data_IF_729212547860
#
_entry.id   IF_729212547860
#
_cell.length_a   1.000
_cell.length_b   1.000
_cell.length_c   1.000
_cell.angle_alpha   90.00
_cell.angle_beta   90.00
_cell.angle_gamma   90.00
#
_symmetry.space_group_name_H-M   'P 1'
#
loop_
_entity.id
_entity.type
_entity.pdbx_description
1 polymer ?
#
# COMPACT_ATOMS: atom_id res chain seq x y z
N UNK A 1 6.41 -38.23 46.78
CA UNK A 1 6.03 -36.90 46.67
C UNK A 1 8.28 -36.68 46.44
N UNK A 2 8.29 -36.97 45.15
CA UNK A 2 9.38 -36.19 44.27
C UNK A 2 9.81 -35.93 42.60
N UNK A 3 8.65 -35.05 42.43
CA UNK A 3 8.89 -34.79 40.86
C UNK A 3 10.62 -34.10 40.48
N UNK A 4 10.91 -34.97 39.66
CA UNK A 4 12.56 -34.77 39.16
C UNK A 4 11.84 -33.41 37.92
N UNK A 5 11.89 -32.20 37.82
CA UNK A 5 11.73 -30.68 36.76
C UNK A 5 13.14 -31.15 36.41
N UNK A 6 14.01 -31.15 34.88
CA UNK A 6 14.75 -30.85 34.39
C UNK A 6 14.49 -30.14 33.39
N UNK A 7 14.21 -28.79 33.34
CA UNK A 7 14.22 -27.71 32.74
C UNK A 7 16.01 -28.07 31.99
N UNK A 8 16.32 -27.91 31.45
CA UNK A 8 17.88 -27.85 29.76
C UNK A 8 16.95 -27.14 29.11
N UNK A 9 17.40 -25.39 29.00
CA UNK A 9 17.54 -24.47 28.15
C UNK A 9 18.20 -24.83 27.12
N UNK A 10 17.97 -25.25 25.79
CA UNK A 10 18.53 -25.77 25.16
C UNK A 10 19.18 -24.09 24.27
N UNK A 11 20.00 -23.86 24.28
CA UNK A 11 20.67 -22.47 24.01
C UNK A 11 21.67 -22.93 22.82
N UNK A 12 20.98 -21.97 21.50
CA UNK A 12 21.76 -21.71 20.29
C UNK A 12 21.36 -21.80 19.14
N UNK A 13 19.99 -21.34 18.52
CA UNK A 13 19.52 -21.77 17.17
C UNK A 13 20.62 -20.35 16.58
N UNK A 14 21.57 -20.60 15.82
CA UNK A 14 22.63 -20.36 14.48
C UNK A 14 21.35 -19.14 14.20
N UNK A 15 22.39 -17.60 14.30
CA UNK A 15 22.04 -16.81 13.32
C UNK A 15 22.52 -17.42 11.99
N UNK A 16 21.93 -18.17 11.63
CA UNK A 16 21.62 -17.89 9.64
C UNK A 16 21.26 -16.52 9.16
N UNK A 17 22.16 -15.97 8.88
CA UNK A 17 21.83 -14.90 7.93
C UNK A 17 21.85 -15.27 6.59
N UNK A 18 20.33 -15.46 6.70
CA UNK A 18 19.81 -15.78 5.16
C UNK A 18 20.28 -15.08 3.75
N UNK A 19 20.96 -14.47 3.52
CA UNK A 19 21.21 -14.00 2.25
C UNK A 19 19.43 -14.18 1.29
N UNK A 20 18.43 -13.30 1.35
CA UNK A 20 17.54 -13.20 0.31
C UNK A 20 18.08 -13.32 -0.70
N UNK A 21 18.74 -14.81 -1.65
CA UNK A 21 18.25 -14.06 -3.14
C UNK A 21 16.78 -13.72 -3.58
N UNK A 22 16.95 -12.35 -3.90
CA UNK A 22 15.83 -11.91 -4.34
C UNK A 22 15.16 -12.48 -5.63
N UNK A 23 14.37 -13.46 -5.38
CA UNK A 23 13.31 -14.30 -6.00
C UNK A 23 12.58 -13.09 -6.68
N UNK A 24 13.01 -13.20 -7.68
CA UNK A 24 12.42 -12.14 -8.70
C UNK A 24 10.53 -12.39 -8.91
N UNK A 25 10.03 -11.78 -7.96
CA UNK A 25 8.82 -11.25 -7.11
C UNK A 25 8.19 -10.96 -8.58
N UNK A 26 7.23 -12.34 -9.21
CA UNK A 26 6.41 -11.65 -10.46
C UNK A 26 4.61 -11.50 -9.79
N UNK A 27 3.99 -10.61 -10.19
CA UNK A 27 2.49 -10.47 -10.27
C UNK A 27 2.00 -11.87 -11.14
N UNK A 28 1.02 -12.11 -10.51
CA UNK A 28 0.43 -13.40 -11.59
C UNK A 28 -0.36 -12.75 -12.35
N UNK A 29 -0.85 -13.29 -13.42
CA UNK A 29 -1.57 -13.30 -14.63
C UNK A 29 -2.61 -12.44 -14.55
N UNK A 30 -3.53 -13.02 -13.42
CA UNK A 30 -4.79 -12.29 -12.68
C UNK A 30 -4.58 -11.76 -11.47
N UNK A 31 -4.00 -10.87 -10.90
CA UNK A 31 -3.67 -10.29 -9.68
C UNK A 31 -5.23 -10.17 -8.66
N UNK A 32 -5.19 -10.53 -7.49
CA UNK A 32 -6.02 -9.50 -6.64
C UNK A 32 -6.72 -8.27 -6.60
N UNK A 33 -7.72 -7.85 -6.62
CA UNK A 33 -7.60 -6.58 -6.50
C UNK A 33 -7.43 -5.82 -5.22
N UNK A 34 -7.31 -6.53 -4.09
CA UNK A 34 -6.31 -6.27 -2.70
C UNK A 34 -5.09 -6.79 -3.29
N UNK A 35 -3.93 -5.81 -3.03
CA UNK A 35 -2.65 -6.06 -2.95
C UNK A 35 -1.90 -5.78 -1.64
N UNK A 36 -1.00 -6.89 -1.45
CA UNK A 36 -0.10 -5.65 -0.72
C UNK A 36 0.53 -4.60 -0.73
N UNK A 37 1.42 -3.70 0.19
CA UNK A 37 1.91 -2.75 -0.44
C UNK A 37 3.30 -3.40 -1.12
N UNK A 38 3.76 -4.56 -1.29
CA UNK A 38 4.93 -4.81 -2.15
C UNK A 38 4.28 -5.21 -3.37
N UNK A 39 2.97 -5.88 -3.48
CA UNK A 39 2.38 -6.04 -4.51
C UNK A 39 1.95 -4.90 -5.03
N UNK A 40 1.62 -4.13 -4.90
CA UNK A 40 1.17 -3.02 -5.42
C UNK A 40 1.83 -2.14 -5.76
N UNK A 41 3.14 -1.89 -4.81
CA UNK A 41 4.77 -1.84 -5.39
C UNK A 41 5.08 -2.00 -6.96
N UNK A 42 5.08 -2.84 -7.43
CA UNK A 42 5.79 -4.05 -8.24
C UNK A 42 4.43 -3.28 -9.43
N UNK A 43 3.19 -3.63 -8.95
CA UNK A 43 2.51 -3.38 -10.19
C UNK A 43 2.16 -1.74 -10.63
N UNK A 44 2.82 -0.95 -9.85
CA UNK A 44 2.58 0.57 -10.50
C UNK A 44 4.49 0.78 -11.16
N UNK A 45 5.31 -0.19 -10.92
CA UNK A 45 6.91 0.08 -10.75
C UNK A 45 7.25 1.24 -9.93
N UNK A 46 6.58 1.26 -8.53
CA UNK A 46 7.51 2.25 -7.40
C UNK A 46 7.78 1.25 -6.16
N UNK A 47 8.36 2.30 -5.50
CA UNK A 47 9.45 1.38 -3.99
C UNK A 47 8.18 1.41 -3.12
N UNK A 48 8.22 0.35 -2.23
CA UNK A 48 7.06 0.00 -1.33
C UNK A 48 6.91 1.16 -0.12
N UNK A 49 8.58 1.64 -0.13
CA UNK A 49 8.46 2.64 0.66
C UNK A 49 7.61 4.25 0.42
N UNK A 50 7.94 4.31 -0.75
CA UNK A 50 7.33 5.25 -1.96
C UNK A 50 5.23 5.15 -1.66
N UNK A 51 4.84 3.99 -1.68
CA UNK A 51 3.68 3.33 -1.60
C UNK A 51 2.76 3.93 -0.21
N UNK A 52 3.89 3.35 1.08
CA UNK A 52 3.46 3.50 2.39
C UNK A 52 3.37 4.71 2.27
N UNK A 53 4.25 6.10 1.97
CA UNK A 53 4.13 7.59 1.92
C UNK A 53 2.82 7.99 1.38
N UNK A 54 2.77 7.08 0.00
CA UNK A 54 1.20 7.76 -0.66
C UNK A 54 0.43 7.68 -0.30
N UNK A 55 -0.02 6.48 0.83
CA UNK A 55 -0.78 5.88 1.22
C UNK A 55 -1.43 6.95 2.86
N UNK A 56 -0.07 6.86 3.72
CA UNK A 56 0.00 8.02 4.27
C UNK A 56 -0.47 9.38 4.07
N UNK A 57 -0.10 10.06 3.06
CA UNK A 57 -0.45 11.23 2.63
C UNK A 57 -2.14 11.13 1.76
N UNK A 58 -2.87 10.13 1.43
CA UNK A 58 -4.00 9.84 1.33
C UNK A 58 -4.05 9.93 0.22
N UNK A 59 -2.89 9.58 -0.62
CA UNK A 59 -3.44 9.51 -2.81
C UNK A 59 -3.59 7.96 -3.28
N UNK A 60 -3.63 7.22 -2.51
CA UNK A 60 -4.05 6.02 -3.40
C UNK A 60 -4.72 5.12 -1.96
N UNK A 61 -6.25 4.59 -2.10
CA UNK A 61 -7.27 3.96 -1.97
C UNK A 61 -6.51 2.68 -0.99
N UNK A 62 -6.55 2.77 0.28
CA UNK A 62 -5.38 2.09 0.91
C UNK A 62 -6.35 1.73 2.59
N UNK A 63 -5.83 0.77 2.54
CA UNK A 63 -6.38 0.28 4.27
C UNK A 63 -5.27 -0.46 5.07
N UNK A 64 -5.55 -0.17 6.13
CA UNK A 64 -4.56 -0.48 6.81
C UNK A 64 -5.00 -2.17 8.05
N UNK A 65 -4.39 -3.11 7.91
CA UNK A 65 -5.79 -4.39 8.11
C UNK A 65 -4.48 -4.77 9.64
N UNK A 66 -5.35 -4.85 10.44
CA UNK A 66 -3.96 -5.17 11.67
C UNK A 66 -4.96 -7.24 12.10
N UNK A 67 -3.82 -7.73 12.51
CA UNK A 67 -4.40 -9.38 12.74
C UNK A 67 -5.87 -9.31 13.80
N UNK A 68 -6.74 -9.50 13.68
CA UNK A 68 -7.76 -9.77 14.46
C UNK A 68 -7.31 -10.67 16.23
N UNK A 69 -6.17 -11.13 16.10
CA UNK A 69 -6.46 -12.24 16.61
C UNK A 69 -4.75 -10.90 17.79
N UNK A 70 -4.19 -9.84 17.33
CA UNK A 70 -3.47 -9.42 17.84
C UNK A 70 -4.11 -7.74 17.78
N UNK A 71 -4.63 -7.29 17.85
CA UNK A 71 -5.40 -5.96 17.90
C UNK A 71 -4.56 -5.15 17.98
N UNK A 72 -3.63 -5.22 18.82
CA UNK A 72 -2.63 -4.03 19.22
C UNK A 72 -1.04 -4.37 18.40
N UNK A 73 -1.26 -4.98 17.15
CA UNK A 73 -0.15 -5.31 16.68
C UNK A 73 0.39 -3.93 15.44
N UNK A 74 1.18 -4.84 14.69
CA UNK A 74 1.48 -3.59 13.39
C UNK A 74 0.60 -4.17 12.47
N UNK A 75 -0.27 -2.93 11.78
CA UNK A 75 -1.15 -2.55 10.83
C UNK A 75 -0.08 -3.11 9.71
N UNK A 76 -0.75 -4.01 8.80
CA UNK A 76 -0.49 -4.46 7.42
C UNK A 76 -1.01 -2.92 6.22
N UNK A 77 -0.53 -2.68 5.57
CA UNK A 77 -1.33 -1.33 4.63
C UNK A 77 -1.17 -2.58 3.30
N UNK A 78 -2.55 -2.50 2.86
CA UNK A 78 -3.03 -3.30 1.40
C UNK A 78 -3.83 -1.91 0.78
N UNK A 79 -3.92 -2.37 -0.45
CA UNK A 79 -4.31 -1.23 -1.74
C UNK A 79 -5.57 -2.19 -2.42
N UNK A 80 -6.21 -1.37 -2.42
CA UNK A 80 -7.13 -1.76 -3.74
C UNK A 80 -7.05 -1.55 -4.83
N UNK A 81 -6.22 -2.05 -6.01
CA UNK A 81 -6.08 -2.22 -7.32
C UNK A 81 -6.96 -1.36 -8.24
N UNK A 82 -8.17 -2.36 -7.98
CA UNK A 82 -9.24 -1.70 -8.96
C UNK A 82 -10.27 -0.44 -8.89
N UNK A 83 -9.57 0.37 -7.57
CA UNK A 83 -10.28 1.36 -7.22
C UNK A 83 -9.56 2.35 -7.56
N UNK A 84 -8.25 1.92 -7.74
CA UNK A 84 -6.98 2.82 -8.42
C UNK A 84 -6.75 2.80 -9.88
N UNK A 85 -7.12 1.52 -10.62
CA UNK A 85 -7.42 1.83 -12.04
C UNK A 85 -8.47 2.67 -12.35
N UNK A 86 -10.34 2.36 -11.28
CA UNK A 86 -11.17 3.33 -11.89
C UNK A 86 -10.98 5.12 -11.67
N UNK A 87 -9.76 5.17 -10.90
CA UNK A 87 -9.48 6.86 -10.85
C UNK A 87 -8.57 7.12 -11.60
N UNK A 88 -7.44 6.06 -12.06
CA UNK A 88 -6.51 6.63 -13.45
C UNK A 88 -7.62 6.79 -14.62
N UNK A 89 -8.87 5.67 -14.76
CA UNK A 89 -9.46 5.94 -16.15
C UNK A 89 -10.20 7.64 -16.27
N UNK A 90 -11.02 7.64 -14.86
CA UNK A 90 -11.66 8.61 -14.80
C UNK A 90 -10.65 10.48 -14.90
N UNK A 91 -9.26 10.23 -14.72
CA UNK A 91 -8.70 11.37 -15.07
C UNK A 91 -7.96 11.04 -16.46
N UNK A 92 -8.37 10.30 -17.25
CA UNK A 92 -8.14 10.51 -18.50
C UNK A 92 -9.28 10.59 -19.34
N UNK A 93 -10.95 10.41 -18.95
CA UNK A 93 -11.93 10.44 -19.47
C UNK A 93 -12.29 12.01 -19.11
N UNK A 94 -12.04 12.64 -18.01
CA UNK A 94 -11.94 14.34 -17.58
C UNK A 94 -10.70 14.85 -17.78
N UNK A 95 -10.07 14.47 -18.79
CA UNK A 95 -8.94 15.56 -19.41
C UNK A 95 -9.85 16.21 -20.33
N UNK A 96 -9.30 17.46 -20.24
CA UNK A 96 -9.63 18.29 -21.64
C UNK A 96 -9.35 17.71 -22.88
N UNK A 97 -10.12 17.79 -23.55
CA UNK A 97 -9.95 16.96 -24.84
C UNK A 97 -8.54 17.84 -25.71
N UNK A 98 -8.03 16.92 -26.61
CA UNK A 98 -6.87 17.19 -27.13
C UNK A 98 -7.06 18.58 -28.24
N UNK A 99 -8.29 19.48 -28.78
CA UNK A 99 -8.25 20.59 -29.21
C UNK A 99 -7.69 21.48 -28.13
N UNK A 100 -7.28 21.46 -27.17
CA UNK A 100 -6.77 22.62 -26.17
C UNK A 100 -5.15 22.89 -26.07
N UNK A 101 -4.84 21.49 -26.89
CA UNK A 101 -3.51 21.41 -26.81
C UNK A 101 -2.45 23.22 -27.79
N UNK A 102 -3.02 23.69 -27.90
CA UNK A 102 -2.56 24.92 -28.57
C UNK A 102 -2.64 25.72 -27.03
N UNK A 103 -1.47 26.44 -26.50
CA UNK A 103 -1.21 26.81 -25.30
C UNK A 103 -2.06 27.01 -24.07
N UNK A 104 -1.10 25.83 -23.53
CA UNK A 104 -0.72 26.06 -22.14
C UNK A 104 0.45 25.08 -21.66
N UNK A 105 1.57 25.23 -21.74
CA UNK A 105 2.95 24.03 -21.62
C UNK A 105 3.07 24.90 -20.13
N UNK A 106 2.02 25.53 -19.02
CA UNK A 106 2.52 25.87 -17.94
C UNK A 106 1.47 25.77 -17.48
N UNK A 107 0.39 25.15 -17.38
CA UNK A 107 -0.57 24.47 -16.48
C UNK A 107 -0.24 22.60 -16.02
N UNK A 108 0.52 22.21 -16.88
CA UNK A 108 0.74 20.40 -16.28
C UNK A 108 1.67 20.42 -15.30
N UNK A 109 2.41 21.25 -15.33
CA UNK A 109 3.59 21.41 -13.65
C UNK A 109 2.59 22.10 -13.00
N UNK A 110 0.87 22.53 -12.92
CA UNK A 110 0.73 22.78 -11.42
C UNK A 110 -0.02 21.65 -11.18
N UNK A 111 -0.36 20.60 -12.00
CA UNK A 111 -1.24 19.11 -11.31
C UNK A 111 -0.36 18.36 -10.95
N UNK A 112 1.04 18.29 -11.13
CA UNK A 112 2.29 17.79 -11.04
C UNK A 112 2.79 18.31 -9.34
N UNK A 113 2.20 19.57 -9.71
CA UNK A 113 3.36 20.60 -8.12
C UNK A 113 2.28 20.40 -6.93
N UNK A 114 0.85 20.48 -7.20
CA UNK A 114 -0.55 20.13 -6.21
C UNK A 114 -0.14 18.74 -5.51
N UNK A 115 0.79 17.86 -5.95
CA UNK A 115 1.26 16.79 -5.19
C UNK A 115 2.36 16.63 -3.91
N UNK A 116 3.25 18.44 -3.89
CA UNK A 116 3.79 18.49 -3.27
C UNK A 116 3.08 19.83 -2.20
N UNK A 117 2.44 20.20 -2.47
CA UNK A 117 1.69 20.91 -1.07
C UNK A 117 0.88 20.51 0.10
N UNK A 118 0.83 20.09 0.97
CA UNK A 118 -0.26 19.20 1.97
C UNK A 118 -1.59 19.11 2.08
N UNK A 119 -2.17 18.28 3.11
CA UNK A 119 -2.81 17.81 2.80
C UNK A 119 -4.48 18.28 2.71
N UNK A 120 -4.90 18.62 1.77
CA UNK A 120 -6.78 18.46 1.48
C UNK A 120 -7.49 17.32 2.36
N UNK A 121 -8.00 17.62 3.36
CA UNK A 121 -8.74 16.83 4.18
C UNK A 121 -9.83 16.45 3.23
N UNK A 122 -9.50 15.56 2.45
CA UNK A 122 -11.25 15.07 1.56
C UNK A 122 -11.67 13.96 2.79
N UNK A 123 -12.03 14.56 3.69
CA UNK A 123 -12.83 13.46 4.49
C UNK A 123 -13.01 11.94 4.39
N UNK A 124 -12.73 11.14 5.55
CA UNK A 124 -12.23 9.71 4.90
C UNK A 124 -14.33 9.71 5.47
N UNK A 125 -15.05 8.79 4.46
CA UNK A 125 -16.07 8.46 4.89
C UNK A 125 -15.94 7.84 6.33
N UNK A 126 -17.16 7.74 7.53
CA UNK A 126 -16.88 6.90 9.09
C UNK A 126 -16.80 5.84 8.82
N UNK A 127 -15.46 5.11 9.01
CA UNK A 127 -15.87 3.56 9.13
C UNK A 127 -17.26 3.32 10.17
N UNK A 128 -17.83 2.43 9.13
CA UNK A 128 -18.79 2.19 9.96
C UNK A 128 -18.88 0.75 10.03
N UNK A 129 -18.55 0.03 11.97
CA UNK A 129 -18.63 -0.92 11.68
C UNK A 129 -20.11 -1.57 11.65
N UNK A 130 -19.90 -2.43 11.01
CA UNK A 130 -21.09 -3.41 10.72
C UNK A 130 -21.94 -4.13 11.92
N UNK A 131 -22.41 -3.42 12.57
CA UNK A 131 -23.37 -4.33 14.04
C UNK A 131 -23.74 -5.67 13.55
N UNK A 132 -23.48 -6.38 14.14
CA UNK A 132 -24.14 -8.03 13.69
C UNK A 132 -25.55 -7.52 14.91
#
# INVERSE_FOLDING_TARGET
>A
MELKAKTASDTGDEKAKVEHKRAEVKLSEYPSNLLSKEGFAMYVGKTPIAIASMAKAGKIPAFYMTDPLNPGGHAELWVHRGEWDKYADQLVENAPGVSQFSFRIGTILLILAQCVRGPAQFGQPPYRPHQT
#
